data_IF_708416859839
#
_entry.id   IF_708416859839
#
_cell.length_a   1.000
_cell.length_b   1.000
_cell.length_c   1.000
_cell.angle_alpha   90.00
_cell.angle_beta   90.00
_cell.angle_gamma   90.00
#
_symmetry.space_group_name_H-M   'P 1'
#
loop_
_entity.id
_entity.type
_entity.pdbx_description
1 polymer ?
#
# COMPACT_ATOMS: atom_id res chain seq x y z
N UNK A 1 -8.05 13.14 1.58
CA UNK A 1 -7.73 11.61 1.46
C UNK A 1 -6.13 11.18 1.92
N UNK A 2 -5.51 12.03 1.36
CA UNK A 2 -3.98 12.02 2.12
C UNK A 2 -4.21 11.67 3.45
N UNK A 3 -4.33 13.06 4.30
CA UNK A 3 -4.47 12.96 5.42
C UNK A 3 -4.69 11.20 6.36
N UNK A 4 -6.18 11.10 5.78
CA UNK A 4 -6.53 9.66 6.45
C UNK A 4 -5.57 8.75 6.13
N UNK A 5 -5.35 8.09 4.98
CA UNK A 5 -4.14 7.72 4.93
C UNK A 5 -3.11 7.41 5.66
N UNK A 6 -2.68 8.61 5.89
CA UNK A 6 -1.70 9.05 7.03
C UNK A 6 -1.51 8.39 8.31
N UNK A 7 -3.26 9.06 8.52
CA UNK A 7 -4.10 8.82 10.39
C UNK A 7 -3.87 6.86 10.29
N UNK A 8 -4.68 6.44 8.71
CA UNK A 8 -4.89 4.80 9.30
C UNK A 8 -3.12 4.63 9.87
N UNK A 9 -2.37 4.68 8.10
CA UNK A 9 -1.20 3.87 8.53
C UNK A 9 -0.44 4.27 9.98
N UNK A 10 -0.03 4.97 10.39
CA UNK A 10 -0.18 5.55 11.70
C UNK A 10 -0.72 4.70 13.07
N UNK A 11 -2.16 4.24 12.45
CA UNK A 11 -2.15 3.45 13.55
C UNK A 11 -2.21 2.07 13.49
N UNK A 12 -1.19 1.48 12.12
CA UNK A 12 -1.22 0.06 12.00
C UNK A 12 0.43 -0.25 12.38
N UNK A 13 1.40 0.76 12.33
CA UNK A 13 2.59 0.73 12.12
C UNK A 13 3.06 1.74 13.50
N UNK A 14 3.89 1.29 14.71
CA UNK A 14 4.30 1.95 14.95
C UNK A 14 5.13 2.97 14.28
N UNK A 15 5.16 4.48 14.33
CA UNK A 15 5.83 5.16 13.78
C UNK A 15 6.25 6.67 14.63
N UNK A 16 7.62 6.51 15.00
CA UNK A 16 8.06 7.99 15.14
C UNK A 16 8.22 9.45 14.66
N UNK A 17 8.25 10.42 15.06
CA UNK A 17 8.10 11.54 14.25
C UNK A 17 9.31 11.79 13.59
N UNK A 18 10.19 11.00 13.31
CA UNK A 18 11.51 11.15 12.31
C UNK A 18 11.10 10.29 11.49
N UNK A 19 9.99 8.73 11.41
CA UNK A 19 9.60 8.25 10.28
C UNK A 19 8.19 8.79 9.55
N UNK A 20 7.67 9.84 10.18
CA UNK A 20 6.42 10.12 10.12
C UNK A 20 6.73 10.62 8.07
N UNK A 21 7.77 12.03 7.91
CA UNK A 21 7.75 12.36 6.58
C UNK A 21 7.76 11.15 5.62
N UNK A 22 8.81 9.71 5.73
CA UNK A 22 8.96 8.94 5.19
C UNK A 22 7.27 8.25 5.53
N UNK A 23 6.80 8.17 6.02
CA UNK A 23 4.95 7.47 6.44
C UNK A 23 4.51 7.98 5.07
N UNK A 24 4.28 9.43 4.73
CA UNK A 24 4.11 10.35 4.12
C UNK A 24 3.89 10.02 2.83
N UNK A 25 4.98 9.77 2.48
CA UNK A 25 5.83 10.07 1.19
C UNK A 25 5.14 8.18 0.30
N UNK A 26 5.54 7.32 1.24
CA UNK A 26 4.93 5.85 1.33
C UNK A 26 3.86 5.75 1.13
N UNK A 27 2.48 7.05 1.65
CA UNK A 27 1.08 6.56 1.51
C UNK A 27 0.76 7.00 0.48
N UNK A 28 1.46 8.52 -0.49
CA UNK A 28 1.23 9.11 -1.49
C UNK A 28 1.75 8.09 -2.48
N UNK A 29 2.88 7.40 -2.37
CA UNK A 29 3.33 6.45 -3.48
C UNK A 29 2.08 5.17 -3.95
N UNK A 30 1.85 4.56 -2.46
CA UNK A 30 0.99 3.66 -2.24
C UNK A 30 -0.56 4.04 -3.16
N UNK A 31 -1.12 5.25 -3.12
CA UNK A 31 -2.11 5.70 -3.15
C UNK A 31 -2.12 5.80 -4.54
N UNK A 32 -0.95 6.16 -5.07
CA UNK A 32 -0.71 6.20 -6.65
C UNK A 32 -0.82 5.02 -7.38
N UNK A 33 -0.10 4.12 -6.61
CA UNK A 33 0.12 2.77 -7.07
C UNK A 33 -1.38 1.84 -7.40
N UNK A 34 -1.97 2.13 -6.35
CA UNK A 34 -3.56 1.89 -6.19
C UNK A 34 -4.62 2.28 -7.49
N UNK A 35 -3.88 3.99 -7.42
CA UNK A 35 -4.98 4.22 -8.59
C UNK A 35 -4.84 3.92 -10.15
N UNK A 36 -3.78 3.37 -10.59
CA UNK A 36 -2.87 2.60 -11.53
C UNK A 36 -3.55 1.37 -11.86
N UNK A 37 -4.32 0.78 -10.79
CA UNK A 37 -4.74 -0.49 -10.68
C UNK A 37 -6.17 -0.63 -10.76
N UNK A 38 -6.80 0.90 -10.86
CA UNK A 38 -8.25 0.70 -10.73
C UNK A 38 -9.35 0.35 -11.90
N UNK A 39 -10.32 -0.19 -12.18
CA UNK A 39 -10.84 -0.38 -13.34
C UNK A 39 -11.26 0.42 -14.05
N UNK A 40 -10.81 0.76 -15.36
CA UNK A 40 -11.54 2.20 -16.35
C UNK A 40 -13.11 2.52 -15.59
N UNK A 41 -13.02 3.64 -15.83
CA UNK A 41 -14.72 4.03 -15.12
C UNK A 41 -14.52 4.45 -12.79
N UNK A 42 -13.09 3.31 -13.00
CA UNK A 42 -13.73 3.90 -11.22
C UNK A 42 -12.73 4.61 -10.67
N UNK A 43 -12.98 5.60 -9.61
CA UNK A 43 -12.18 6.66 -9.30
C UNK A 43 -12.00 6.42 -7.80
N UNK A 44 -11.01 6.81 -7.26
CA UNK A 44 -10.57 6.75 -5.69
C UNK A 44 -11.71 7.45 -5.37
N UNK A 45 -12.59 8.25 -5.81
CA UNK A 45 -14.04 8.77 -4.57
C UNK A 45 -14.65 7.76 -5.06
N UNK A 46 -15.03 6.55 -5.75
CA UNK A 46 -15.61 5.42 -5.55
C UNK A 46 -15.74 4.46 -4.62
N UNK A 47 -14.37 4.34 -4.43
CA UNK A 47 -14.75 3.44 -3.12
C UNK A 47 -13.23 4.10 -1.99
N UNK A 48 -14.07 5.12 -1.36
CA UNK A 48 -13.29 5.92 -0.69
C UNK A 48 -12.52 4.91 0.79
N UNK A 49 -13.23 4.68 1.52
CA UNK A 49 -13.34 3.88 2.47
C UNK A 49 -12.05 2.68 1.95
N UNK A 50 -12.73 1.52 0.86
CA UNK A 50 -11.47 0.75 0.50
C UNK A 50 -9.93 0.98 0.18
N UNK A 51 -10.18 2.19 -0.69
CA UNK A 51 -9.05 3.15 -1.17
C UNK A 51 -7.88 3.75 -0.01
N UNK A 52 -8.51 4.15 1.00
CA UNK A 52 -7.91 4.34 2.03
C UNK A 52 -7.20 3.41 2.71
N UNK A 53 -8.24 2.45 3.21
CA UNK A 53 -7.02 1.36 3.73
C UNK A 53 -6.21 0.91 3.11
N UNK A 54 -6.58 0.26 2.22
CA UNK A 54 -5.80 -0.62 1.42
C UNK A 54 -4.21 0.60 0.96
N UNK A 55 -4.13 1.85 0.83
CA UNK A 55 -3.57 2.45 0.85
C UNK A 55 -2.32 2.57 1.90
N UNK A 56 -3.53 2.77 3.13
CA UNK A 56 -2.45 2.54 4.18
C UNK A 56 -1.68 1.81 4.75
N UNK A 57 -2.33 -0.05 3.83
CA UNK A 57 -1.84 -1.09 4.56
C UNK A 57 -0.57 -1.33 3.79
N UNK A 58 -0.53 -0.95 2.01
CA UNK A 58 0.51 -1.31 1.66
C UNK A 58 1.57 -0.10 1.70
N UNK A 59 1.09 1.18 2.24
CA UNK A 59 2.15 1.88 3.24
C UNK A 59 3.12 1.10 4.12
N UNK A 60 2.07 0.66 4.87
CA UNK A 60 3.00 -0.04 6.19
C UNK A 60 3.78 -1.17 6.22
N UNK A 61 3.39 -1.94 5.05
CA UNK A 61 3.42 -3.47 4.16
C UNK A 61 4.83 -2.43 3.65
N UNK A 62 5.32 -1.66 3.26
CA UNK A 62 6.77 -0.76 3.16
C UNK A 62 7.79 -0.83 3.79
N UNK A 63 7.24 0.00 4.96
CA UNK A 63 7.71 0.39 5.88
C UNK A 63 8.41 -0.90 6.77
N UNK A 64 7.59 -1.56 6.96
CA UNK A 64 8.16 -2.82 8.07
C UNK A 64 9.30 -3.77 6.89
N UNK A 65 9.12 -3.84 5.68
CA UNK A 65 9.38 -4.04 4.92
C UNK A 65 10.89 -3.72 5.01
N UNK A 66 11.15 -2.04 5.03
CA UNK A 66 12.05 -1.62 5.09
C UNK A 66 13.14 -1.70 6.03
N UNK A 67 12.15 -1.70 7.63
CA UNK A 67 13.07 -1.85 8.71
C UNK A 67 13.37 -3.15 9.20
N UNK A 68 12.64 -3.78 8.31
CA UNK A 68 13.92 -5.76 8.36
C UNK A 68 14.65 -5.59 7.38
N UNK A 69 14.51 -4.75 6.11
CA UNK A 69 15.97 -4.69 5.47
C UNK A 69 17.58 -3.95 5.95
N UNK A 70 16.90 -3.33 6.80
CA UNK A 70 18.00 -2.79 8.05
C UNK A 70 18.51 -0.92 7.37
N UNK A 71 19.54 -0.72 7.74
CA UNK A 71 19.99 0.85 7.77
C UNK A 71 19.96 1.16 6.32
N UNK A 72 20.39 0.24 5.49
CA UNK A 72 20.66 0.77 3.89
C UNK A 72 19.12 0.69 3.37
N UNK A 73 18.84 0.20 3.39
CA UNK A 73 17.18 0.11 2.51
C UNK A 73 16.28 1.30 3.32
N UNK A 74 16.14 1.31 4.65
CA UNK A 74 15.83 2.67 4.97
C UNK A 74 16.31 4.29 4.49
N UNK A 75 17.98 4.27 4.79
CA UNK A 75 18.24 5.61 3.89
C UNK A 75 18.06 5.62 2.38
N UNK A 76 17.55 4.12 1.77
CA UNK A 76 17.25 4.50 -0.20
C UNK A 76 16.20 4.87 0.02
N UNK A 77 15.29 4.67 1.02
CA UNK A 77 13.87 5.23 0.83
C UNK A 77 13.84 6.77 1.40
N UNK A 78 14.28 7.01 2.53
CA UNK A 78 14.66 8.34 2.76
C UNK A 78 15.30 8.90 1.73
N UNK A 79 15.81 8.58 0.85
CA UNK A 79 16.52 9.54 -0.01
C UNK A 79 16.05 9.44 -1.52
N UNK A 80 14.69 9.12 -1.25
CA UNK A 80 13.44 9.39 -2.35
C UNK A 80 13.23 8.36 -3.41
N UNK A 81 14.02 6.76 -3.40
CA UNK A 81 13.75 6.06 -4.00
C UNK A 81 12.51 5.50 -3.93
N UNK A 82 11.31 5.72 -3.46
CA UNK A 82 10.45 4.84 -3.44
C UNK A 82 9.76 3.87 -4.19
N UNK A 83 9.90 3.13 -4.25
CA UNK A 83 9.16 1.80 -5.26
C UNK A 83 7.81 1.25 -4.41
N UNK A 84 6.52 1.25 -4.68
CA UNK A 84 5.71 0.58 -4.01
C UNK A 84 5.35 -0.63 -4.87
N UNK A 85 5.24 -2.26 -4.23
CA UNK A 85 4.95 -3.42 -4.38
C UNK A 85 3.74 -3.34 -4.26
N UNK A 86 2.52 -3.76 -5.13
CA UNK A 86 1.20 -4.05 -4.98
C UNK A 86 1.02 -5.23 -5.00
N UNK A 87 1.88 -6.04 -5.40
CA UNK A 87 2.05 -7.93 -5.38
C UNK A 87 3.45 -7.88 -4.98
N UNK A 88 2.91 -9.01 -3.64
CA UNK A 88 4.47 -9.73 -3.78
C UNK A 88 5.69 -9.19 -2.96
N UNK A 89 6.77 -9.74 -3.29
CA UNK A 89 8.26 -9.51 -2.52
C UNK A 89 8.19 -9.16 -1.33
N UNK A 90 7.48 -9.75 -0.26
CA UNK A 90 7.42 -9.15 0.98
C UNK A 90 8.70 -9.64 1.81
N UNK A 91 9.32 -8.91 2.93
CA UNK A 91 10.33 -9.76 3.18
C UNK A 91 10.05 -10.22 4.54
N UNK A 92 8.78 -10.01 4.90
CA UNK A 92 8.08 -10.64 6.51
C UNK A 92 6.55 -11.47 5.85
N UNK A 93 6.19 -11.77 7.08
CA UNK A 93 4.50 -12.24 7.20
C UNK A 93 3.90 -11.28 6.73
N UNK A 94 4.11 -10.58 7.58
CA UNK A 94 2.89 -9.28 8.53
C UNK A 94 2.91 -8.19 7.01
N UNK A 95 4.01 -8.12 6.35
CA UNK A 95 4.13 -7.45 5.36
C UNK A 95 3.11 -8.31 4.21
N UNK A 96 3.77 -9.35 3.86
CA UNK A 96 2.32 -9.85 3.19
C UNK A 96 1.34 -10.13 3.39
N UNK A 97 0.91 -9.97 4.93
CA UNK A 97 -0.39 -9.89 4.82
C UNK A 97 -1.38 -8.80 4.67
N UNK A 98 -0.46 -8.00 5.07
CA UNK A 98 -0.46 -6.32 4.93
C UNK A 98 -1.15 -6.16 3.53
N UNK A 99 0.16 -6.54 2.22
CA UNK A 99 -0.46 -6.70 0.99
C UNK A 99 -1.74 -7.38 0.54
N UNK A 100 -2.03 -8.49 1.04
CA UNK A 100 -3.10 -9.65 0.56
C UNK A 100 -4.34 -8.96 1.10
N UNK A 101 -4.17 -8.46 2.39
CA UNK A 101 -5.26 -7.81 2.36
C UNK A 101 -6.28 -6.63 1.59
N UNK A 102 -4.91 -6.00 1.22
CA UNK A 102 -5.51 -4.92 0.33
C UNK A 102 -5.49 -4.89 -0.91
N UNK A 103 -5.09 -6.06 -1.25
CA UNK A 103 -5.43 -7.05 -2.51
C UNK A 103 -6.92 -7.11 -2.27
N UNK A 104 -7.42 -7.47 -1.61
CA UNK A 104 -8.24 -8.27 -1.03
C UNK A 104 -9.77 -7.07 -1.35
N UNK A 105 -8.77 -6.50 -0.36
CA UNK A 105 -10.13 -5.00 -0.46
C UNK A 105 -10.18 -4.51 -1.03
N UNK A 106 -9.60 -4.20 -2.53
CA UNK A 106 -9.63 -3.65 -3.63
C UNK A 106 -9.95 -4.79 -4.67
N UNK A 107 -10.29 -6.12 -4.67
CA UNK A 107 -10.40 -6.65 -5.25
C UNK A 107 -11.55 -6.03 -5.99
N UNK A 108 -12.85 -6.11 -6.02
CA UNK A 108 -13.81 -5.56 -6.74
C UNK A 108 -13.64 -4.12 -7.48
N UNK A 109 -12.75 -3.60 -7.17
CA UNK A 109 -12.03 -2.43 -7.85
C UNK A 109 -11.14 -2.19 -8.82
N UNK A 110 -10.56 -3.18 -8.77
CA UNK A 110 -9.35 -3.29 -9.60
C UNK A 110 -9.17 -3.92 -10.69
N UNK A 111 -8.14 -3.84 -11.85
CA UNK A 111 -8.61 -4.77 -12.76
C UNK A 111 -7.61 -6.12 -12.34
N UNK A 112 -6.59 -6.12 -11.71
CA UNK A 112 -6.17 -7.23 -11.09
C UNK A 112 -7.22 -8.40 -10.89
N UNK A 113 -8.03 -7.80 -9.59
CA UNK A 113 -9.17 -8.76 -9.33
C UNK A 113 -10.23 -8.92 -10.20
N UNK A 114 -10.19 -8.34 -11.17
CA UNK A 114 -11.50 -8.83 -11.78
C UNK A 114 -11.05 -9.86 -12.19
N UNK A 115 -9.22 -10.09 -12.77
CA UNK A 115 -8.62 -11.22 -13.86
C UNK A 115 -9.07 -11.99 -13.05
N UNK A 116 -8.48 -12.17 -11.53
CA UNK A 116 -8.73 -12.95 -10.76
C UNK A 116 -9.83 -13.86 -11.24
N UNK A 117 -11.18 -13.35 -10.79
CA UNK A 117 -12.34 -13.65 -10.84
C UNK A 117 -12.37 -14.19 -12.65
N UNK A 118 -11.91 -13.93 -13.29
CA UNK A 118 -11.94 -14.61 -14.36
C UNK A 118 -11.38 -15.91 -14.50
N UNK A 119 -10.20 -15.97 -14.01
CA UNK A 119 -9.68 -17.06 -14.01
C UNK A 119 -10.22 -17.63 -12.97
N UNK A 120 -10.42 -17.88 -12.38
CA UNK A 120 -11.28 -19.11 -11.85
C UNK A 120 -12.74 -19.23 -12.27
N UNK A 121 -13.58 -18.74 -12.94
CA UNK A 121 -14.57 -19.16 -13.79
C UNK A 121 -14.02 -19.64 -14.75
N UNK A 122 -13.22 -19.39 -15.26
CA UNK A 122 -12.62 -19.93 -16.29
C UNK A 122 -12.31 -21.56 -16.28
#
# INVERSE_FOLDING_TARGET
MDEEILETAKSICACGAEDEALLKRLCAASAQALERELREGVAPEDCEGAFICASAWLAAAALTDARLGGAEELSSLRAGDVTIEVRGGANSERAAALRRSARQLMAPYTKGGGFFFCAVKG
#
